data_IF_907264157422
#
_entry.id   IF_907264157422
#
_cell.length_a   1.000
_cell.length_b   1.000
_cell.length_c   1.000
_cell.angle_alpha   90.00
_cell.angle_beta   90.00
_cell.angle_gamma   90.00
#
_symmetry.space_group_name_H-M   'P 1'
#
loop_
_entity.id
_entity.type
_entity.pdbx_description
1 polymer ?
#
# COMPACT_ATOMS: atom_id res chain seq x y z
N UNK A 1 16.08 -6.31 -2.44
CA UNK A 1 15.51 -6.52 -0.87
C UNK A 1 14.95 -5.78 -0.10
N UNK A 2 14.13 -4.97 -0.02
CA UNK A 2 13.63 -4.01 0.39
C UNK A 2 12.56 -4.33 0.93
N UNK A 3 12.62 -5.35 2.21
CA UNK A 3 11.39 -5.92 3.09
C UNK A 3 11.23 -4.68 4.18
N UNK A 4 10.01 -4.77 4.50
CA UNK A 4 9.59 -3.61 5.28
C UNK A 4 8.76 -4.28 6.61
N UNK A 5 8.67 -3.67 7.79
CA UNK A 5 7.60 -3.96 8.75
C UNK A 5 6.33 -3.02 8.48
N UNK A 6 5.21 -4.15 8.53
CA UNK A 6 3.93 -3.12 8.19
C UNK A 6 3.16 -1.91 9.33
N UNK A 7 3.08 -1.25 9.15
CA UNK A 7 2.58 -0.34 10.42
C UNK A 7 1.33 -0.95 11.44
N UNK A 8 1.57 -1.09 12.76
CA UNK A 8 0.58 -1.79 13.84
C UNK A 8 -0.63 -1.49 13.83
N UNK A 9 -0.94 -0.35 13.60
CA UNK A 9 -2.29 0.23 13.33
C UNK A 9 -3.23 -0.56 11.94
N UNK A 10 -2.75 -1.07 11.36
CA UNK A 10 -3.36 -1.77 10.37
C UNK A 10 -2.96 -3.22 10.60
N UNK A 11 -4.22 -4.09 10.09
CA UNK A 11 -4.37 -5.93 10.26
C UNK A 11 -3.66 -6.04 9.10
N UNK A 12 -2.87 -6.54 9.71
CA UNK A 12 -1.93 -7.69 8.15
C UNK A 12 -1.72 -8.97 8.51
N UNK A 13 -2.12 -9.40 7.38
CA UNK A 13 -1.85 -11.05 6.92
C UNK A 13 -0.14 -11.76 7.18
N UNK A 14 0.83 -10.82 7.38
CA UNK A 14 1.77 -10.83 7.51
C UNK A 14 2.89 -9.89 8.20
N UNK A 15 3.64 -10.57 8.86
CA UNK A 15 5.10 -9.55 9.74
C UNK A 15 5.94 -8.35 8.70
N UNK A 16 6.21 -9.16 7.60
CA UNK A 16 6.94 -8.71 6.82
C UNK A 16 6.37 -8.54 5.03
N UNK A 17 6.86 -7.52 4.53
CA UNK A 17 6.47 -7.06 3.28
C UNK A 17 7.34 -6.61 2.28
N UNK A 18 7.27 -8.09 0.94
CA UNK A 18 8.88 -7.99 0.47
C UNK A 18 8.25 -6.91 -0.96
N UNK A 19 8.83 -5.65 -0.96
CA UNK A 19 8.07 -4.74 -2.04
C UNK A 19 8.88 -5.03 -3.25
N UNK A 20 9.81 -6.11 -3.44
CA UNK A 20 10.36 -6.72 -4.66
C UNK A 20 9.50 -7.43 -5.43
N UNK A 21 8.55 -8.21 -4.74
CA UNK A 21 7.02 -8.90 -5.15
C UNK A 21 5.94 -7.79 -5.85
N UNK A 22 6.18 -8.01 -7.12
CA UNK A 22 5.20 -6.42 -7.64
C UNK A 22 3.38 -7.15 -7.07
N UNK A 23 3.36 -8.29 -6.86
CA UNK A 23 2.25 -8.55 -5.85
C UNK A 23 2.09 -8.04 -4.42
N UNK A 24 3.17 -8.31 -3.68
CA UNK A 24 3.01 -7.62 -2.10
C UNK A 24 3.21 -6.25 -2.11
N UNK A 25 3.92 -5.63 -3.34
CA UNK A 25 4.04 -3.97 -3.34
C UNK A 25 2.58 -3.42 -3.61
N UNK A 26 1.76 -4.03 -4.51
CA UNK A 26 0.22 -3.24 -4.67
C UNK A 26 -0.62 -3.66 -3.51
N UNK A 27 -0.06 -4.93 -3.19
CA UNK A 27 -1.25 -4.88 -1.93
C UNK A 27 -0.67 -3.87 -0.45
N UNK A 28 0.62 -3.58 -0.80
CA UNK A 28 0.52 -2.82 0.35
C UNK A 28 -0.19 -1.32 0.08
N UNK A 29 0.42 -1.22 -0.75
CA UNK A 29 0.12 0.70 -1.48
C UNK A 29 -1.83 0.50 -1.59
N UNK A 30 -2.13 -0.42 -1.74
CA UNK A 30 -3.84 -0.58 -1.41
C UNK A 30 -4.17 -0.49 -0.01
N UNK A 31 -3.50 -1.49 0.94
CA UNK A 31 -3.51 -1.30 2.47
C UNK A 31 -2.99 0.45 3.07
N UNK A 32 -2.21 0.82 2.47
CA UNK A 32 -1.96 1.97 3.05
C UNK A 32 -2.56 3.27 2.30
N UNK A 33 -2.67 3.16 1.49
CA UNK A 33 -4.60 3.89 0.34
C UNK A 33 -5.62 3.57 1.11
N UNK A 34 -5.86 2.63 1.65
CA UNK A 34 -7.32 2.53 2.17
C UNK A 34 -7.44 2.74 3.81
N UNK A 35 -6.53 2.37 4.71
CA UNK A 35 -6.42 2.21 6.04
C UNK A 35 -4.98 2.86 6.27
N UNK A 36 -4.16 3.20 5.75
CA UNK A 36 -3.39 4.12 6.52
C UNK A 36 -3.13 5.05 7.50
N UNK A 37 -2.33 5.84 7.79
CA UNK A 37 -2.58 7.11 8.49
C UNK A 37 -2.27 8.26 7.55
N UNK A 38 -2.03 9.69 7.79
CA UNK A 38 -1.69 10.71 7.00
C UNK A 38 -0.18 10.75 7.02
N UNK A 39 0.60 9.91 8.00
CA UNK A 39 1.90 9.54 7.93
C UNK A 39 2.73 8.77 7.14
N UNK A 40 1.55 7.78 6.94
CA UNK A 40 2.21 6.71 5.80
C UNK A 40 1.70 7.07 4.46
N UNK A 41 0.74 7.74 4.55
CA UNK A 41 0.26 8.19 2.54
C UNK A 41 1.73 9.17 2.40
N UNK A 42 2.12 9.73 3.79
CA UNK A 42 2.74 10.66 2.84
C UNK A 42 4.51 10.23 2.72
N UNK A 43 4.58 9.10 2.99
CA UNK A 43 6.15 8.46 2.56
C UNK A 43 5.60 7.48 1.25
N UNK A 44 4.72 7.78 0.64
CA UNK A 44 4.24 6.55 -0.75
C UNK A 44 5.24 7.80 -1.69
N UNK A 45 5.03 6.91 -3.00
CA UNK A 45 5.54 7.73 -4.21
C UNK A 45 4.25 7.66 -4.78
N UNK A 46 3.67 8.89 -4.67
CA UNK A 46 2.60 9.53 -6.06
C UNK A 46 2.91 9.39 -7.25
N UNK A 47 3.98 8.99 -7.84
CA UNK A 47 4.15 8.40 -9.06
C UNK A 47 3.57 7.43 -9.88
N UNK A 48 4.30 6.64 -8.45
CA UNK A 48 4.13 4.98 -8.51
C UNK A 48 2.61 4.36 -8.47
N UNK A 49 1.30 4.80 -7.49
CA UNK A 49 0.44 5.35 -7.05
C UNK A 49 -0.16 5.63 -8.68
N UNK A 50 -0.02 6.50 -9.06
CA UNK A 50 -0.63 6.84 -10.30
C UNK A 50 -0.20 6.25 -11.47
N UNK A 51 0.56 5.29 -11.63
CA UNK A 51 0.71 4.05 -12.35
C UNK A 51 0.73 2.63 -12.09
N UNK A 52 -0.41 2.95 -10.58
CA UNK A 52 -0.57 1.13 -10.36
C UNK A 52 -2.44 1.44 -10.05
N UNK A 53 -2.82 2.67 -9.98
CA UNK A 53 -3.87 2.94 -9.67
C UNK A 53 -5.01 2.31 -10.86
N UNK A 54 -5.20 1.63 -11.34
CA UNK A 54 -6.20 1.04 -12.27
C UNK A 54 -5.93 -0.57 -11.79
N UNK A 55 -4.74 -0.89 -11.32
CA UNK A 55 -4.41 -2.60 -10.95
C UNK A 55 -4.44 -2.09 -9.18
N UNK A 56 -4.66 -1.53 -8.29
CA UNK A 56 -4.76 -1.49 -7.01
C UNK A 56 -6.30 -2.06 -6.45
N UNK A 57 -6.85 -1.99 -7.46
CA UNK A 57 -8.35 -2.59 -6.85
C UNK A 57 -9.00 -1.61 -5.71
N UNK A 58 -8.95 -0.71 -5.54
CA UNK A 58 -9.39 0.48 -4.46
C UNK A 58 -10.78 -0.13 -4.30
N UNK A 59 -11.76 0.50 -3.13
CA UNK A 59 -12.82 0.47 -2.87
C UNK A 59 -13.88 1.67 -3.33
N UNK A 60 -15.11 2.12 -3.89
CA UNK A 60 -14.97 2.92 -4.42
C UNK A 60 -15.24 3.75 -3.61
N UNK A 61 -15.35 3.97 -2.24
CA UNK A 61 -14.96 5.16 -1.57
C UNK A 61 -13.85 6.27 -1.64
N UNK A 62 -12.76 5.59 -1.96
CA UNK A 62 -11.41 6.02 -2.34
C UNK A 62 -11.33 6.59 -3.71
N UNK A 63 -12.05 5.96 -4.65
CA UNK A 63 -12.06 6.49 -6.15
C UNK A 63 -13.13 7.44 -6.71
N UNK A 64 -14.08 7.67 -5.68
CA UNK A 64 -15.70 8.64 -5.82
C UNK A 64 -15.29 9.60 -5.66
#
# INVERSE_FOLDING_TARGET
>A
MSDIHPPGHTAWSTNEIELSDPFQRRWYLRQVVTHGRAEDIRVLDLTEIEHELENLDLPPEVYL
#
